data_IF_322612720134
#
_entry.id   IF_322612720134
#
_cell.length_a   1.000
_cell.length_b   1.000
_cell.length_c   1.000
_cell.angle_alpha   90.00
_cell.angle_beta   90.00
_cell.angle_gamma   90.00
#
_symmetry.space_group_name_H-M   'P 1'
#
loop_
_entity.id
_entity.type
_entity.pdbx_description
1 polymer ?
#
# COMPACT_ATOMS: atom_id res chain seq x y z
N UNK A 1 -13.99 5.39 -18.99
CA UNK A 1 -13.84 4.20 -17.96
C UNK A 1 -15.05 4.41 -16.86
N UNK A 2 -15.24 5.68 -16.27
CA UNK A 2 -16.08 5.86 -15.08
C UNK A 2 -17.45 5.77 -15.65
N UNK A 3 -18.01 5.31 -16.53
CA UNK A 3 -19.63 5.81 -16.97
C UNK A 3 -20.08 4.54 -16.03
N UNK A 4 -20.25 3.36 -16.27
CA UNK A 4 -20.70 2.22 -15.36
C UNK A 4 -20.76 2.65 -14.07
N UNK A 5 -19.54 2.93 -13.24
CA UNK A 5 -19.45 3.40 -12.08
C UNK A 5 -20.52 4.24 -11.65
N UNK A 6 -20.51 5.45 -12.42
CA UNK A 6 -21.58 6.24 -12.48
C UNK A 6 -22.80 5.94 -12.11
N UNK A 7 -23.07 4.85 -13.15
CA UNK A 7 -24.70 4.81 -13.07
C UNK A 7 -24.73 4.05 -12.12
N UNK A 8 -23.93 3.12 -11.78
CA UNK A 8 -24.16 2.58 -10.57
C UNK A 8 -24.40 3.23 -9.20
N UNK A 9 -23.71 4.48 -8.71
CA UNK A 9 -24.00 5.62 -7.78
C UNK A 9 -24.85 6.38 -8.04
N UNK A 10 -25.36 6.73 -9.05
CA UNK A 10 -26.37 6.94 -9.54
C UNK A 10 -27.65 6.41 -8.70
N UNK A 11 -28.22 5.07 -9.48
CA UNK A 11 -29.01 3.89 -9.08
C UNK A 11 -29.21 3.43 -7.59
N UNK A 12 -28.27 3.95 -6.45
CA UNK A 12 -28.47 3.24 -5.38
C UNK A 12 -28.04 4.80 -4.18
N UNK A 13 -29.29 4.51 -3.28
CA UNK A 13 -29.15 6.02 -2.18
C UNK A 13 -28.31 5.24 -1.38
N UNK A 14 -28.41 3.72 -1.03
CA UNK A 14 -27.13 3.77 -0.10
C UNK A 14 -26.05 2.82 -0.94
N UNK A 15 -24.63 3.74 -0.36
CA UNK A 15 -23.46 3.19 -0.29
C UNK A 15 -22.73 2.87 0.31
N UNK A 16 -22.35 0.98 0.09
CA UNK A 16 -21.08 1.10 1.17
C UNK A 16 -19.22 0.67 0.79
N UNK A 17 -18.78 1.76 1.24
CA UNK A 17 -17.50 1.60 0.35
C UNK A 17 -16.22 0.72 1.19
N UNK A 18 -16.12 -0.60 0.61
CA UNK A 18 -14.77 -1.77 1.39
C UNK A 18 -13.57 -0.96 0.38
N UNK A 19 -12.45 -1.56 1.43
CA UNK A 19 -11.29 -1.51 0.98
C UNK A 19 -10.76 -2.88 1.78
N UNK A 20 -9.22 -2.85 0.93
CA UNK A 20 -8.42 -4.26 2.05
C UNK A 20 -8.24 -4.08 3.18
N UNK A 21 -7.51 -5.60 3.72
CA UNK A 21 -7.54 -5.56 5.20
C UNK A 21 -6.46 -4.57 5.71
N UNK A 22 -5.84 -4.12 6.99
CA UNK A 22 -4.95 -3.15 7.22
C UNK A 22 -4.37 -1.93 6.41
N UNK A 23 -5.54 -1.15 5.98
CA UNK A 23 -5.54 0.03 5.56
C UNK A 23 -3.96 0.81 5.08
N UNK A 24 -3.27 0.98 4.36
CA UNK A 24 -2.59 1.96 3.75
C UNK A 24 -3.53 3.56 3.66
N UNK A 25 -2.26 4.81 3.05
CA UNK A 25 -2.85 5.57 2.54
C UNK A 25 -3.80 5.51 1.63
N UNK A 26 -3.28 4.69 0.82
CA UNK A 26 -4.16 4.88 -0.56
C UNK A 26 -5.48 4.41 -0.55
N UNK A 27 -5.95 2.66 -0.13
CA UNK A 27 -7.13 2.12 0.44
C UNK A 27 -8.21 3.08 1.40
N UNK A 28 -7.31 3.92 2.37
CA UNK A 28 -7.90 4.47 3.41
C UNK A 28 -8.34 6.06 2.85
N UNK A 29 -7.27 6.72 1.58
CA UNK A 29 -7.75 7.82 1.30
C UNK A 29 -8.80 7.69 0.00
N UNK A 30 -8.85 6.75 -1.00
CA UNK A 30 -10.04 6.74 -1.75
C UNK A 30 -11.34 6.19 -1.30
N UNK A 31 -11.32 5.44 0.32
CA UNK A 31 -12.40 5.36 1.05
C UNK A 31 -12.87 6.69 1.19
N UNK A 32 -12.52 7.33 1.89
CA UNK A 32 -12.92 8.72 2.38
C UNK A 32 -12.84 9.79 1.08
N UNK A 33 -12.29 9.70 0.14
CA UNK A 33 -12.45 10.50 -0.58
C UNK A 33 -13.58 10.55 -1.84
N UNK A 34 -13.91 9.94 -2.11
CA UNK A 34 -15.43 8.81 -2.79
C UNK A 34 -16.61 9.11 -2.26
N UNK A 35 -16.52 8.69 -0.06
CA UNK A 35 -17.17 9.32 0.17
C UNK A 35 -17.54 10.42 0.19
N UNK A 36 -16.90 11.47 0.38
CA UNK A 36 -17.14 12.73 0.92
C UNK A 36 -17.59 13.16 -0.82
N UNK A 37 -16.68 12.76 -2.11
CA UNK A 37 -17.38 13.31 -3.37
C UNK A 37 -18.84 12.78 -4.13
N UNK A 38 -19.21 11.57 -3.38
CA UNK A 38 -20.32 11.24 -3.45
C UNK A 38 -21.76 11.94 -2.83
N UNK A 39 -21.42 12.22 -1.27
CA UNK A 39 -22.20 12.87 -0.36
C UNK A 39 -22.41 14.47 -1.07
N UNK A 40 -21.13 14.99 -1.67
CA UNK A 40 -20.56 16.36 -2.18
C UNK A 40 -21.59 16.81 -3.37
N UNK A 41 -22.09 15.84 -4.41
CA UNK A 41 -22.68 15.89 -5.69
C UNK A 41 -23.94 15.12 -5.87
N UNK A 42 -24.36 14.41 -4.87
CA UNK A 42 -25.43 13.28 -4.62
C UNK A 42 -26.34 13.74 -3.44
N UNK A 43 -26.83 14.49 -3.07
CA UNK A 43 -27.31 15.08 -1.96
C UNK A 43 -28.26 13.91 -1.40
N UNK A 44 -28.29 13.67 -0.25
CA UNK A 44 -29.67 12.40 0.31
C UNK A 44 -29.04 10.78 -0.07
N UNK A 45 -28.01 10.81 -0.55
CA UNK A 45 -27.06 9.31 -0.75
C UNK A 45 -26.52 9.08 0.92
N UNK A 46 -26.98 7.90 1.11
CA UNK A 46 -26.63 7.45 2.59
C UNK A 46 -24.80 6.56 2.04
N UNK A 47 -23.42 7.45 2.50
CA UNK A 47 -22.49 6.49 2.52
C UNK A 47 -21.81 6.30 3.48
N UNK A 48 -21.35 4.67 3.51
CA UNK A 48 -20.79 4.09 4.59
C UNK A 48 -19.76 4.05 4.40
N UNK A 49 -18.64 3.87 5.18
CA UNK A 49 -17.38 3.33 5.18
C UNK A 49 -17.33 1.68 5.87
N UNK A 50 -16.78 1.01 5.26
CA UNK A 50 -16.52 -0.65 5.98
C UNK A 50 -15.04 -1.24 6.22
N UNK A 51 -14.85 -1.35 7.48
CA UNK A 51 -13.88 -2.48 7.59
C UNK A 51 -13.50 -2.15 8.24
N UNK A 52 -11.42 -2.47 8.94
CA UNK A 52 -10.68 -2.43 10.42
C UNK A 52 -10.39 -0.93 10.63
N UNK A 53 -9.95 -0.61 11.47
CA UNK A 53 -9.77 0.62 12.15
C UNK A 53 -8.74 1.14 11.04
N UNK A 54 -8.70 2.33 11.17
CA UNK A 54 -7.38 3.40 10.16
C UNK A 54 -6.11 3.23 10.94
N UNK A 55 -5.54 2.54 11.89
CA UNK A 55 -4.89 2.82 12.59
C UNK A 55 -3.60 4.10 12.60
N UNK A 56 -2.51 4.32 11.78
CA UNK A 56 -1.73 4.73 11.52
C UNK A 56 -2.23 6.18 10.78
N UNK A 57 -3.16 6.21 9.79
CA UNK A 57 -3.99 6.88 9.14
C UNK A 57 -5.19 7.43 9.88
N UNK A 58 -5.43 7.38 11.34
CA UNK A 58 -6.33 8.18 12.17
C UNK A 58 -5.83 9.10 12.43
N UNK A 59 -4.92 10.36 11.58
CA UNK A 59 -4.64 11.62 11.52
C UNK A 59 -5.97 12.32 10.59
N UNK A 60 -6.14 10.98 9.31
CA UNK A 60 -7.08 11.52 8.35
C UNK A 60 -8.35 11.60 8.41
N UNK A 61 -8.71 13.35 8.30
CA UNK A 61 -10.16 13.61 8.70
C UNK A 61 -11.19 12.69 8.65
N UNK A 62 -12.09 12.29 8.94
CA UNK A 62 -13.76 11.46 8.73
C UNK A 62 -12.85 9.71 8.53
N UNK A 63 -11.75 9.29 9.65
CA UNK A 63 -11.11 8.05 9.05
C UNK A 63 -11.87 7.17 9.87
N UNK A 64 -12.65 7.28 10.72
CA UNK A 64 -13.72 6.41 11.41
C UNK A 64 -14.74 5.54 10.65
N UNK A 65 -14.48 4.33 10.74
CA UNK A 65 -15.72 3.41 10.32
C UNK A 65 -16.70 3.56 10.90
N UNK A 66 -18.33 3.06 9.90
CA UNK A 66 -18.98 3.05 10.39
C UNK A 66 -19.58 1.87 10.77
N UNK A 67 -20.79 2.33 11.70
CA UNK A 67 -21.11 1.16 12.48
C UNK A 67 -22.19 0.63 11.53
N UNK A 68 -22.31 -0.75 10.91
CA UNK A 68 -23.27 -0.82 9.42
C UNK A 68 -23.98 -2.33 9.85
N UNK A 69 -25.05 -2.37 9.84
CA UNK A 69 -25.68 -3.82 10.01
C UNK A 69 -26.11 -4.26 8.96
N UNK A 70 -25.94 -5.95 8.82
CA UNK A 70 -26.28 -6.67 7.46
C UNK A 70 -27.18 -6.12 6.73
N UNK A 71 -28.44 -5.78 7.08
CA UNK A 71 -29.51 -5.14 6.42
C UNK A 71 -29.34 -4.24 5.61
N UNK A 72 -28.41 -3.51 6.14
CA UNK A 72 -27.84 -2.20 5.59
C UNK A 72 -27.55 -2.41 3.59
N UNK A 73 -27.26 -3.56 3.81
CA UNK A 73 -26.39 -4.48 2.45
C UNK A 73 -27.32 -4.64 1.24
N UNK A 74 -28.97 -4.83 2.02
CA UNK A 74 -29.90 -5.30 0.85
C UNK A 74 -30.28 -4.99 -0.06
N UNK A 75 -30.10 -3.27 0.48
CA UNK A 75 -30.10 -2.56 -0.93
C UNK A 75 -29.31 -1.57 -1.15
N UNK A 76 -28.55 -1.96 -1.05
CA UNK A 76 -26.58 -0.53 -0.92
C UNK A 76 -25.88 -1.68 -2.42
N UNK A 77 -25.28 -0.46 -3.10
CA UNK A 77 -24.31 -0.62 -3.51
C UNK A 77 -22.70 -0.75 -2.90
N UNK A 78 -21.80 -1.75 -2.93
CA UNK A 78 -20.73 -2.25 -2.42
C UNK A 78 -20.06 -1.70 -3.21
N UNK A 79 -19.18 -0.78 -3.04
CA UNK A 79 -18.00 -0.68 -3.72
C UNK A 79 -16.70 -0.96 -3.29
N UNK A 80 -16.34 -1.82 -3.80
CA UNK A 80 -14.83 -2.36 -3.08
C UNK A 80 -13.44 -1.54 -4.33
N UNK A 81 -12.81 -0.68 -3.20
CA UNK A 81 -11.42 0.55 -3.41
C UNK A 81 -10.29 -0.04 -2.99
N UNK A 82 -9.13 -0.13 -3.91
CA UNK A 82 -7.89 -1.02 -3.78
C UNK A 82 -7.21 -2.40 -3.64
N UNK A 83 -8.20 -3.24 -3.94
CA UNK A 83 -8.47 -3.98 -3.69
C UNK A 83 -7.92 -5.43 -4.89
N UNK A 84 -7.25 -6.40 -5.18
CA UNK A 84 -6.95 -6.54 -6.13
C UNK A 84 -7.35 -8.14 -5.99
N UNK A 85 -8.04 -8.77 -4.60
CA UNK A 85 -8.55 -9.58 -4.86
C UNK A 85 -9.39 -10.13 -3.42
N UNK A 86 -10.43 -11.13 -3.71
CA UNK A 86 -11.46 -11.35 -2.33
C UNK A 86 -11.27 -11.27 -1.11
N UNK A 87 -10.20 -12.17 -0.85
CA UNK A 87 -9.75 -12.49 0.37
C UNK A 87 -9.06 -11.07 1.18
N UNK A 88 -8.72 -10.34 0.40
CA UNK A 88 -8.09 -9.13 1.11
C UNK A 88 -9.19 -8.29 1.51
N UNK A 89 -10.46 -8.28 1.17
CA UNK A 89 -11.30 -7.28 1.53
C UNK A 89 -11.63 -7.42 2.98
N UNK A 90 -11.20 -6.32 3.15
CA UNK A 90 -11.38 -5.89 5.12
C UNK A 90 -12.86 -6.38 5.98
N UNK A 91 -13.84 -6.42 4.94
CA UNK A 91 -15.35 -6.80 5.45
C UNK A 91 -15.77 -7.61 4.54
N UNK A 92 -16.07 -8.80 4.67
CA UNK A 92 -16.47 -10.11 3.43
C UNK A 92 -18.48 -9.66 3.35
N UNK A 93 -19.08 -8.89 3.96
CA UNK A 93 -19.87 -8.50 3.99
C UNK A 93 -20.71 -7.63 2.68
N UNK A 94 -19.67 -7.52 1.93
CA UNK A 94 -19.56 -6.93 0.04
C UNK A 94 -20.83 -7.57 -0.64
N UNK A 95 -20.40 -8.91 -0.49
CA UNK A 95 -21.43 -10.40 -1.03
C UNK A 95 -22.43 -10.08 -0.22
N UNK A 96 -23.11 -9.51 0.58
CA UNK A 96 -24.86 -9.23 1.21
C UNK A 96 -25.40 -8.39 0.25
N UNK A 97 -24.57 -7.16 -0.52
CA UNK A 97 -24.88 -6.15 -1.52
C UNK A 97 -26.02 -6.26 -2.79
N UNK A 98 -26.81 -5.65 -2.91
CA UNK A 98 -27.65 -5.38 -3.67
C UNK A 98 -26.78 -6.08 -5.39
N UNK A 99 -25.95 -4.86 -5.06
CA UNK A 99 -25.23 -4.56 -6.15
C UNK A 99 -23.52 -4.59 -6.04
N UNK A 100 -22.50 -4.70 -7.18
CA UNK A 100 -20.97 -4.23 -6.51
C UNK A 100 -20.46 -3.50 -7.58
N UNK A 101 -19.34 -2.74 -7.40
CA UNK A 101 -18.91 -2.27 -7.87
C UNK A 101 -17.01 -2.51 -7.61
N UNK A 102 -16.24 -2.04 -8.35
CA UNK A 102 -14.99 -2.24 -7.82
C UNK A 102 -13.91 -0.82 -8.69
N UNK A 103 -13.22 0.55 -7.87
CA UNK A 103 -12.19 0.92 -8.82
C UNK A 103 -10.84 0.43 -7.87
N UNK A 104 -10.07 0.29 -8.88
CA UNK A 104 -8.25 -0.46 -8.46
C UNK A 104 -7.45 -0.21 -9.33
N UNK A 105 -6.52 0.23 -9.04
CA UNK A 105 -5.41 0.07 -9.81
C UNK A 105 -3.88 -0.74 -10.20
N UNK A 106 -4.72 -2.40 -9.09
CA UNK A 106 -3.60 -3.27 -9.24
C UNK A 106 -3.56 -4.17 -10.13
N UNK A 107 -2.58 -5.04 -10.78
CA UNK A 107 -2.71 -5.54 -11.72
C UNK A 107 -4.00 -6.77 -11.80
N UNK A 108 -4.91 -6.98 -12.81
CA UNK A 108 -5.98 -7.59 -12.82
C UNK A 108 -5.56 -8.98 -12.92
N UNK A 109 -6.52 -9.25 -12.07
CA UNK A 109 -6.14 -11.38 -11.74
C UNK A 109 -7.56 -11.78 -12.05
N UNK A 110 -8.61 -11.42 -11.38
CA UNK A 110 -10.05 -11.86 -11.82
C UNK A 110 -11.15 -10.32 -11.41
N UNK A 111 -11.89 -10.82 -12.06
CA UNK A 111 -13.43 -10.04 -11.33
C UNK A 111 -13.82 -10.45 -9.94
N UNK A 112 -14.03 -9.41 -9.54
CA UNK A 112 -14.78 -9.73 -8.21
C UNK A 112 -15.73 -8.58 -7.97
N UNK A 113 -16.33 -7.90 -8.42
CA UNK A 113 -17.46 -6.76 -9.02
C UNK A 113 -17.79 -7.26 -10.37
N UNK A 114 -19.80 -6.79 -9.99
CA UNK A 114 -20.04 -6.70 -11.28
C UNK A 114 -19.65 -5.86 -12.45
N UNK A 115 -19.45 -4.46 -12.00
CA UNK A 115 -19.18 -3.52 -12.57
C UNK A 115 -17.53 -2.83 -12.13
N UNK A 116 -16.75 -2.93 -13.42
CA UNK A 116 -15.17 -2.76 -12.52
C UNK A 116 -14.80 -1.93 -12.86
N UNK A 117 -13.87 -0.88 -12.77
CA UNK A 117 -12.94 0.15 -13.06
C UNK A 117 -11.73 -0.41 -12.60
N UNK A 118 -11.15 -1.01 -13.14
CA UNK A 118 -9.04 -1.26 -12.99
C UNK A 118 -8.44 -0.90 -14.04
N UNK A 119 -7.52 -0.15 -13.80
CA UNK A 119 -6.69 0.58 -14.76
C UNK A 119 -4.56 0.81 -13.98
N UNK A 120 -4.18 -0.11 -14.12
CA UNK A 120 -2.54 -0.76 -13.64
C UNK A 120 -1.79 0.64 -13.70
N UNK A 121 -2.33 1.28 -14.77
CA UNK A 121 -1.75 2.41 -15.33
C UNK A 121 -1.71 3.62 -14.88
N UNK A 122 -2.30 3.46 -13.34
CA UNK A 122 -2.42 5.11 -12.46
C UNK A 122 -1.69 4.52 -11.14
N UNK A 123 -1.15 5.58 -10.49
CA UNK A 123 0.18 5.31 -9.29
C UNK A 123 -0.70 5.00 -8.14
N UNK A 124 -2.17 5.20 -7.84
CA UNK A 124 -3.06 4.76 -6.88
C UNK A 124 -4.22 4.83 -7.80
N UNK A 125 -4.92 3.88 -6.04
CA UNK A 125 -6.91 4.32 -6.39
C UNK A 125 -7.09 5.51 -6.06
N UNK A 126 -6.39 6.51 -5.15
CA UNK A 126 -6.79 7.80 -4.96
C UNK A 126 -6.79 8.59 -6.36
N UNK A 127 -5.90 7.98 -7.35
CA UNK A 127 -5.17 8.60 -8.60
C UNK A 127 -6.94 8.85 -9.43
N UNK A 128 -7.05 7.59 -9.63
CA UNK A 128 -8.12 7.15 -10.26
C UNK A 128 -9.49 7.50 -10.11
N UNK A 129 -9.89 7.78 -8.89
CA UNK A 129 -11.17 7.84 -7.95
C UNK A 129 -10.76 9.91 -8.60
N UNK A 130 -9.86 10.61 -8.44
CA UNK A 130 -9.50 11.81 -8.91
C UNK A 130 -9.78 11.89 -10.41
N UNK A 131 -9.29 11.19 -10.95
CA UNK A 131 -9.36 11.18 -12.39
C UNK A 131 -11.25 11.23 -12.60
N UNK A 132 -11.83 10.04 -11.88
CA UNK A 132 -13.49 10.10 -12.00
C UNK A 132 -13.97 11.71 -12.21
N UNK A 133 -13.53 11.89 -10.95
CA UNK A 133 -13.99 13.38 -10.09
C UNK A 133 -13.70 14.63 -11.47
N UNK A 134 -12.82 14.38 -12.14
CA UNK A 134 -12.74 15.43 -13.06
C UNK A 134 -13.13 15.22 -14.46
N UNK A 135 -13.48 14.11 -14.61
CA UNK A 135 -14.02 13.12 -16.19
C UNK A 135 -15.35 13.79 -16.08
N UNK A 136 -16.13 13.68 -15.03
CA UNK A 136 -17.47 14.07 -14.40
C UNK A 136 -17.81 15.46 -13.93
N UNK A 137 -16.96 16.06 -13.60
CA UNK A 137 -16.72 17.68 -13.11
C UNK A 137 -17.33 17.68 -11.92
N UNK A 138 -16.67 16.23 -11.06
CA UNK A 138 -17.61 16.31 -9.59
C UNK A 138 -17.01 17.61 -8.67
N UNK A 139 -17.40 18.29 -8.10
CA UNK A 139 -17.22 19.10 -6.85
C UNK A 139 -16.31 18.01 -5.61
N UNK A 140 -15.13 18.47 -5.68
CA UNK A 140 -14.23 17.84 -4.75
C UNK A 140 -14.24 18.68 -3.37
N UNK A 141 -14.38 18.19 -2.10
CA UNK A 141 -14.36 19.41 -0.93
C UNK A 141 -12.99 18.60 -0.85
N UNK A 142 -12.71 20.07 0.26
CA UNK A 142 -11.03 19.78 0.99
C UNK A 142 -10.71 18.47 1.79
N UNK A 143 -11.78 18.01 2.54
CA UNK A 143 -11.37 16.47 3.07
C UNK A 143 -11.12 15.74 1.83
N UNK A 144 -11.92 15.38 0.62
CA UNK A 144 -11.90 14.70 -0.40
C UNK A 144 -10.56 14.96 -0.99
N UNK A 145 -9.81 16.56 -1.44
CA UNK A 145 -8.98 16.56 -1.81
C UNK A 145 -7.67 16.56 -0.60
N UNK A 146 -7.80 16.93 0.25
CA UNK A 146 -6.64 15.86 1.49
C UNK A 146 -6.49 14.43 1.65
N UNK A 147 -7.58 13.64 1.59
CA UNK A 147 -7.64 12.17 1.67
C UNK A 147 -6.94 11.58 0.24
N UNK A 148 -7.68 12.05 -0.83
CA UNK A 148 -6.82 11.16 -2.15
C UNK A 148 -5.63 11.90 -2.41
N UNK A 149 -5.05 13.00 -2.15
CA UNK A 149 -3.89 13.48 -1.90
C UNK A 149 -3.06 13.01 -1.23
N UNK A 150 -3.07 12.46 0.13
CA UNK A 150 -2.70 11.57 0.83
C UNK A 150 -1.95 9.88 0.56
N UNK A 151 -3.27 9.91 0.06
CA UNK A 151 -3.18 8.21 -0.78
C UNK A 151 -2.59 8.69 -2.11
N UNK A 152 -2.31 9.08 -2.87
CA UNK A 152 -1.61 9.34 -3.87
C UNK A 152 -0.13 9.90 -3.53
N UNK A 153 0.38 10.57 -2.38
CA UNK A 153 1.60 10.31 -1.76
C UNK A 153 2.10 9.07 -1.54
N UNK A 154 1.30 8.26 -0.75
CA UNK A 154 1.38 7.36 0.01
C UNK A 154 2.03 6.17 -1.31
N UNK A 155 1.23 5.82 -1.79
CA UNK A 155 1.29 4.81 -2.85
C UNK A 155 2.58 5.46 -4.23
N UNK A 156 2.38 7.07 -4.74
CA UNK A 156 3.89 7.21 -5.56
C UNK A 156 5.11 7.11 -4.89
N UNK A 157 5.36 6.91 -3.51
CA UNK A 157 6.46 6.86 -2.87
C UNK A 157 7.09 8.14 -3.05
N UNK A 158 5.88 9.44 -2.49
CA UNK A 158 6.31 10.61 -3.12
C UNK A 158 6.64 11.71 -4.21
N UNK A 159 5.72 10.91 -5.18
CA UNK A 159 5.48 10.97 -6.37
C UNK A 159 7.24 10.27 -7.21
N UNK A 160 7.79 9.14 -6.43
CA UNK A 160 9.20 9.15 -6.98
C UNK A 160 9.20 7.66 -7.84
N UNK A 161 8.20 7.06 -7.53
CA UNK A 161 8.17 5.73 -7.96
C UNK A 161 7.68 5.87 -9.83
N UNK A 162 8.00 4.59 -11.04
CA UNK A 162 8.13 4.97 -11.69
C UNK A 162 6.88 4.97 -12.19
N UNK A 163 5.75 4.42 -11.71
CA UNK A 163 4.15 4.75 -11.78
C UNK A 163 3.82 6.43 -12.00
N UNK A 164 4.76 6.95 -11.12
CA UNK A 164 4.38 8.10 -11.60
C UNK A 164 4.82 8.98 -12.91
N UNK A 165 3.47 9.93 -13.63
CA UNK A 165 3.07 10.11 -14.97
C UNK A 165 2.85 11.50 -14.56
N UNK A 166 2.77 12.76 -15.99
CA UNK A 166 2.71 13.61 -16.22
C UNK A 166 1.13 13.62 -15.77
N UNK A 167 -0.18 12.77 -15.88
CA UNK A 167 -1.37 12.54 -15.09
C UNK A 167 -1.29 12.49 -13.74
N UNK A 168 -0.18 12.22 -13.19
CA UNK A 168 0.02 11.96 -11.55
C UNK A 168 -0.51 13.51 -11.18
N UNK A 169 0.43 13.96 -11.53
CA UNK A 169 0.79 15.86 -11.40
C UNK A 169 -0.38 16.56 -11.57
N UNK A 170 -1.16 16.40 -12.90
CA UNK A 170 -2.05 17.05 -13.40
C UNK A 170 -3.43 16.83 -12.32
N UNK A 171 -3.56 15.35 -11.85
CA UNK A 171 -4.38 15.06 -11.08
C UNK A 171 -4.24 15.79 -9.24
N UNK A 172 -3.03 15.54 -9.07
CA UNK A 172 -2.58 16.04 -7.65
C UNK A 172 -2.85 17.51 -7.62
N UNK A 173 -2.47 18.66 -9.47
CA UNK A 173 -2.21 20.38 -9.20
C UNK A 173 -4.36 20.17 -8.85
N UNK A 174 -5.24 19.55 -9.93
CA UNK A 174 -6.46 19.55 -9.40
C UNK A 174 -6.88 19.59 -7.89
N UNK A 175 -6.53 18.60 -7.07
CA UNK A 175 -7.01 18.67 -5.84
C UNK A 175 -6.33 19.67 -4.92
N UNK A 176 -5.08 20.16 -5.39
CA UNK A 176 -4.83 21.01 -5.04
C UNK A 176 -5.26 22.73 -5.24
N UNK A 177 -6.38 22.13 -6.00
CA UNK A 177 -6.88 23.98 -6.06
C UNK A 177 -7.80 23.71 -4.82
N UNK A 178 -8.05 22.67 -3.91
CA UNK A 178 -8.45 23.34 -2.33
C UNK A 178 -6.84 23.33 -1.68
N UNK A 179 -7.67 24.07 -0.48
CA UNK A 179 -6.17 24.56 0.24
C UNK A 179 -5.98 23.92 1.28
N UNK A 180 -5.18 22.79 0.06
CA UNK A 180 -4.37 21.57 1.23
C UNK A 180 -3.33 21.44 1.85
N UNK A 181 -3.27 21.55 3.19
CA UNK A 181 -2.03 21.35 4.20
C UNK A 181 -1.04 20.67 4.01
N UNK A 182 -0.47 20.61 2.45
CA UNK A 182 0.82 19.23 2.21
C UNK A 182 1.58 19.30 3.51
N UNK A 183 2.41 20.17 4.32
CA UNK A 183 3.11 20.43 5.00
C UNK A 183 2.68 19.63 6.36
N UNK A 184 1.76 19.39 6.85
CA UNK A 184 0.77 18.62 7.80
C UNK A 184 0.59 17.30 7.09
N UNK A 185 0.43 17.16 6.55
CA UNK A 185 0.35 15.50 5.66
C UNK A 185 1.11 14.75 5.67
N UNK A 186 2.25 15.80 4.94
CA UNK A 186 3.98 15.26 5.00
C UNK A 186 4.34 14.83 6.14
N UNK A 187 3.97 15.71 7.52
CA UNK A 187 4.59 15.52 8.92
C UNK A 187 3.83 14.48 9.24
N UNK A 188 2.39 14.29 9.47
CA UNK A 188 1.84 13.03 9.93
C UNK A 188 2.25 12.23 9.00
N UNK A 189 2.52 11.58 8.20
CA UNK A 189 3.27 10.72 7.23
C UNK A 189 4.70 10.25 7.54
N UNK A 190 5.25 10.99 7.93
CA UNK A 190 7.17 10.43 7.58
C UNK A 190 7.79 11.06 9.15
N UNK A 191 6.83 12.17 9.78
CA UNK A 191 7.23 12.45 11.22
C UNK A 191 7.87 11.23 11.82
N UNK A 192 8.73 10.99 12.64
CA UNK A 192 9.58 9.88 13.34
C UNK A 192 9.62 10.31 14.72
N UNK A 193 9.54 9.68 15.89
CA UNK A 193 10.22 9.97 16.92
C UNK A 193 11.18 9.59 16.90
N UNK A 194 12.09 10.15 18.04
CA UNK A 194 13.97 10.35 17.72
C UNK A 194 14.23 8.88 18.36
N UNK A 195 13.92 8.48 18.97
CA UNK A 195 14.29 7.17 19.66
C UNK A 195 14.03 6.23 17.78
N UNK A 196 12.91 6.54 17.27
CA UNK A 196 13.21 5.46 15.95
C UNK A 196 14.17 5.95 14.70
N UNK A 197 14.08 7.21 14.86
CA UNK A 197 15.43 7.80 14.23
C UNK A 197 16.88 7.31 14.57
N UNK A 198 17.12 7.28 16.01
CA UNK A 198 18.30 6.82 16.52
C UNK A 198 18.10 5.38 16.22
N UNK A 199 17.48 4.37 16.24
CA UNK A 199 16.72 3.17 15.93
C UNK A 199 17.70 2.60 14.30
N UNK A 200 17.13 3.90 13.47
CA UNK A 200 16.96 3.72 12.04
C UNK A 200 18.63 3.87 11.60
N UNK A 201 18.84 4.90 12.33
CA UNK A 201 20.79 5.20 12.58
C UNK A 201 21.56 3.72 12.90
N UNK A 202 21.38 2.95 14.02
CA UNK A 202 21.87 2.27 14.16
C UNK A 202 22.23 0.97 13.46
N UNK A 203 20.74 0.66 12.73
CA UNK A 203 20.28 -0.18 11.55
C UNK A 203 21.17 0.10 10.25
N UNK A 204 21.27 1.31 9.81
CA UNK A 204 22.23 1.97 8.56
C UNK A 204 23.76 1.72 8.77
N UNK A 205 24.56 1.62 10.62
CA UNK A 205 25.58 1.72 10.83
C UNK A 205 25.82 -0.46 10.36
N UNK A 206 24.55 -1.04 10.55
CA UNK A 206 24.56 -2.63 10.52
C UNK A 206 25.18 -3.11 9.14
N UNK A 207 24.65 -2.08 8.38
CA UNK A 207 24.66 -2.68 6.79
C UNK A 207 25.86 -3.19 6.59
N UNK A 208 25.86 -4.71 5.53
CA UNK A 208 27.11 -5.09 4.93
C UNK A 208 26.54 -5.87 3.40
N UNK A 209 27.43 -5.60 2.64
CA UNK A 209 27.56 -6.10 1.64
C UNK A 209 28.21 -7.25 1.16
N UNK A 210 27.34 -8.10 0.13
CA UNK A 210 27.94 -8.73 -0.46
C UNK A 210 28.76 -9.10 -2.06
N UNK A 211 29.72 -9.64 -2.28
CA UNK A 211 30.91 -9.14 -3.55
C UNK A 211 29.95 -9.02 -4.49
N UNK A 212 28.50 -8.56 -5.20
CA UNK A 212 28.52 -8.18 -5.79
C UNK A 212 27.00 -7.51 -5.42
N UNK A 213 27.58 -6.67 -4.16
CA UNK A 213 26.51 -5.71 -3.74
C UNK A 213 24.73 -5.74 -3.46
N UNK A 214 24.71 -7.49 -3.35
CA UNK A 214 23.19 -6.92 -2.33
C UNK A 214 24.37 -6.36 -0.91
N UNK A 215 22.80 -5.55 -0.47
CA UNK A 215 22.88 -5.29 0.82
C UNK A 215 22.43 -6.13 2.07
N UNK A 216 22.58 -5.98 3.13
CA UNK A 216 22.13 -7.07 3.84
C UNK A 216 22.15 -6.66 5.69
N UNK A 217 21.08 -6.91 6.43
CA UNK A 217 21.31 -6.53 8.10
C UNK A 217 21.19 -8.24 8.63
N UNK A 218 21.98 -8.14 9.22
CA UNK A 218 21.37 -9.87 10.40
C UNK A 218 21.26 -9.23 11.73
N UNK A 219 20.60 -9.27 12.28
CA UNK A 219 20.17 -9.45 13.85
C UNK A 219 19.79 -10.21 14.78
N UNK A 220 20.97 -11.00 15.33
CA UNK A 220 20.80 -11.83 16.26
C UNK A 220 19.30 -11.74 17.80
N UNK A 221 19.10 -12.84 17.80
CA UNK A 221 17.84 -12.98 19.02
C UNK A 221 18.53 -11.83 19.99
N UNK A 222 19.80 -12.01 20.62
CA UNK A 222 20.58 -11.20 21.57
C UNK A 222 20.33 -9.45 21.61
N UNK A 223 20.96 -9.51 20.32
CA UNK A 223 20.58 -8.01 19.94
C UNK A 223 19.13 -7.47 19.81
N UNK A 224 17.75 -8.05 19.24
CA UNK A 224 16.99 -8.11 19.46
C UNK A 224 15.82 -7.71 21.11
N UNK A 225 16.15 -8.47 21.69
CA UNK A 225 15.78 -8.44 23.09
C UNK A 225 15.83 -7.10 23.85
N UNK A 226 17.31 -6.19 23.00
CA UNK A 226 17.79 -4.83 23.62
C UNK A 226 16.58 -4.04 23.10
N UNK A 227 16.31 -4.11 22.01
CA UNK A 227 15.27 -3.45 21.31
C UNK A 227 14.16 -2.76 21.39
N UNK A 228 13.52 -1.48 21.96
CA UNK A 228 12.59 -1.64 22.19
C UNK A 228 11.44 -1.48 21.08
N UNK A 229 11.46 -3.21 20.72
CA UNK A 229 10.47 -3.52 19.35
C UNK A 229 10.30 -4.91 19.12
N UNK A 230 9.00 -5.00 18.60
CA UNK A 230 9.05 -6.68 18.42
C UNK A 230 9.59 -7.36 17.16
N UNK A 231 9.79 -8.18 16.84
CA UNK A 231 10.73 -8.94 15.54
C UNK A 231 10.10 -8.56 14.47
N UNK A 232 8.60 -8.16 13.96
CA UNK A 232 7.97 -8.06 13.27
C UNK A 232 8.43 -6.49 12.88
N UNK A 233 8.44 -5.84 13.62
CA UNK A 233 8.65 -4.21 13.38
C UNK A 233 10.19 -3.98 12.89
N UNK A 234 11.19 -4.82 13.43
CA UNK A 234 12.51 -4.43 13.08
C UNK A 234 12.71 -5.57 11.76
N UNK A 235 12.07 -6.56 11.31
CA UNK A 235 12.12 -6.83 10.18
C UNK A 235 11.63 -5.83 9.39
N UNK A 236 10.32 -5.98 9.21
CA UNK A 236 9.74 -4.91 8.55
C UNK A 236 10.28 -3.49 8.02
N UNK A 237 10.40 -2.97 9.32
CA UNK A 237 10.50 -1.55 9.50
C UNK A 237 11.95 -1.23 8.96
N UNK A 238 13.01 -2.28 9.18
CA UNK A 238 14.33 -1.53 9.01
C UNK A 238 14.92 -2.05 7.52
N UNK A 239 14.37 -2.84 6.75
CA UNK A 239 14.56 -3.36 5.63
C UNK A 239 14.41 -1.84 4.34
N UNK A 240 13.84 -0.80 5.06
CA UNK A 240 13.83 0.38 3.40
C UNK A 240 14.93 1.22 4.45
N UNK A 241 15.75 1.24 5.22
CA UNK A 241 16.90 1.99 5.57
C UNK A 241 18.44 1.53 4.16
N UNK A 242 18.16 0.65 3.46
CA UNK A 242 19.00 0.34 2.33
C UNK A 242 18.47 0.63 1.12
N UNK A 243 17.38 1.39 0.93
CA UNK A 243 16.90 1.46 -0.44
C UNK A 243 17.44 2.16 -1.12
N UNK A 244 17.79 3.36 -0.76
CA UNK A 244 18.25 4.54 -1.57
C UNK A 244 19.90 4.46 -1.37
N UNK A 245 20.49 3.29 -1.45
CA UNK A 245 22.05 3.25 -1.72
C UNK A 245 22.45 2.94 -3.09
N UNK A 246 23.00 4.27 -3.44
CA UNK A 246 23.92 3.71 -5.18
C UNK A 246 24.21 2.44 -5.26
N UNK A 247 23.77 1.88 -6.30
CA UNK A 247 24.27 0.29 -6.94
C UNK A 247 24.10 -0.94 -5.65
N UNK A 248 23.00 -0.51 -5.10
CA UNK A 248 22.41 -1.56 -4.49
C UNK A 248 21.28 -1.67 -5.41
N UNK A 249 20.87 -3.06 -5.89
CA UNK A 249 19.53 -3.35 -6.61
C UNK A 249 18.36 -4.49 -5.85
N UNK A 250 19.37 -5.10 -4.77
CA UNK A 250 18.86 -6.07 -4.15
C UNK A 250 19.59 -5.89 -2.46
N UNK A 251 18.10 -5.67 -1.76
CA UNK A 251 18.36 -5.39 -0.27
C UNK A 251 17.75 -6.58 0.83
N UNK A 252 18.38 -7.09 1.95
CA UNK A 252 17.27 -8.10 2.58
C UNK A 252 17.83 -8.10 4.01
N UNK A 253 16.97 -7.84 5.05
CA UNK A 253 17.27 -7.54 6.16
C UNK A 253 16.58 -9.29 7.18
N UNK A 254 17.62 -9.89 7.37
CA UNK A 254 17.28 -11.02 8.61
C UNK A 254 17.28 -10.22 9.80
N UNK A 255 16.30 -11.39 11.06
CA UNK A 255 15.72 -11.03 12.22
C UNK A 255 15.28 -12.80 12.76
N UNK A 256 16.56 -13.10 14.00
CA UNK A 256 16.40 -13.67 14.17
C UNK A 256 15.24 -14.00 15.13
N UNK A 257 14.32 -14.65 15.34
CA UNK A 257 13.44 -15.20 16.54
C UNK A 257 13.95 -16.35 17.03
N UNK A 258 12.62 -16.73 18.24
CA UNK A 258 12.82 -18.40 18.86
C UNK A 258 12.22 -19.22 17.58
N UNK A 259 11.59 -18.64 16.65
CA UNK A 259 10.81 -19.66 16.14
C UNK A 259 11.76 -20.42 14.57
N UNK A 260 12.92 -19.09 14.46
CA UNK A 260 13.32 -18.79 13.19
C UNK A 260 14.06 -17.36 13.09
N UNK A 261 14.29 -17.16 11.80
CA UNK A 261 14.78 -16.07 11.10
C UNK A 261 13.58 -15.64 10.01
N UNK A 262 13.34 -14.24 10.39
CA UNK A 262 12.18 -13.58 9.61
C UNK A 262 13.02 -12.98 8.72
N UNK A 263 12.83 -13.02 7.40
CA UNK A 263 13.66 -12.26 6.46
C UNK A 263 12.59 -11.23 5.48
N UNK A 264 12.85 -10.23 5.25
CA UNK A 264 11.84 -9.09 4.55
C UNK A 264 13.39 -9.14 3.36
N UNK A 265 12.71 -9.12 1.96
CA UNK A 265 13.30 -8.79 0.28
C UNK A 265 12.84 -7.75 -0.11
N UNK A 266 14.02 -7.16 -0.52
CA UNK A 266 13.35 -5.45 -1.59
C UNK A 266 14.21 -5.94 -2.79
N UNK A 267 14.00 -5.40 -3.71
CA UNK A 267 14.36 -5.06 -5.22
C UNK A 267 14.17 -3.70 -5.80
N UNK A 268 15.03 -3.20 -6.47
CA UNK A 268 14.56 -2.34 -7.93
C UNK A 268 14.19 -3.22 -9.21
N UNK A 269 15.13 -3.42 -9.66
CA UNK A 269 14.91 -4.11 -10.96
C UNK A 269 14.62 -5.73 -11.41
N UNK A 270 14.93 -6.35 -9.73
CA UNK A 270 14.45 -7.61 -10.16
C UNK A 270 13.55 -8.61 -9.31
N UNK A 271 13.04 -9.61 -10.18
CA UNK A 271 11.92 -10.30 -9.74
C UNK A 271 12.86 -11.42 -8.80
N UNK A 272 12.48 -11.55 -7.43
CA UNK A 272 13.44 -11.76 -5.91
C UNK A 272 12.30 -12.51 -5.51
N UNK A 273 11.06 -12.63 -5.99
CA UNK A 273 9.99 -13.46 -5.29
C UNK A 273 10.34 -15.46 -5.55
N UNK A 274 10.55 -15.34 -6.54
CA UNK A 274 11.42 -17.04 -7.09
C UNK A 274 12.18 -17.52 -6.21
N UNK A 275 13.08 -17.07 -5.94
CA UNK A 275 14.17 -17.10 -4.42
C UNK A 275 12.91 -17.04 -3.25
N UNK A 276 12.73 -15.95 -2.32
CA UNK A 276 11.69 -16.01 -1.48
C UNK A 276 10.89 -17.55 -1.49
N UNK A 277 10.17 -17.58 -2.87
CA UNK A 277 9.41 -19.05 -2.37
C UNK A 277 9.95 -20.79 -2.75
N UNK A 278 11.13 -20.23 -3.28
CA UNK A 278 12.44 -21.94 -2.93
C UNK A 278 12.55 -21.75 -1.73
N UNK A 279 12.67 -20.93 -0.34
CA UNK A 279 12.84 -21.04 0.72
C UNK A 279 11.52 -20.81 1.70
N UNK A 280 10.37 -20.94 0.89
CA UNK A 280 8.75 -21.52 1.64
C UNK A 280 8.31 -19.63 2.20
N UNK A 281 8.95 -19.35 1.20
CA UNK A 281 8.10 -17.65 1.39
C UNK A 281 7.50 -17.02 0.22
N UNK A 282 7.10 -15.78 -0.08
CA UNK A 282 6.51 -15.51 -1.10
C UNK A 282 6.19 -14.05 -1.07
N UNK A 283 5.10 -13.16 -1.76
CA UNK A 283 5.07 -12.37 -2.19
C UNK A 283 5.27 -11.64 -3.03
N UNK A 284 5.75 -10.23 -3.65
CA UNK A 284 5.15 -9.36 -5.31
C UNK A 284 6.86 -9.44 -5.90
N UNK A 285 7.33 -9.42 -6.74
CA UNK A 285 8.55 -8.85 -7.44
C UNK A 285 9.49 -8.77 -6.92
N UNK A 286 8.86 -7.75 -6.55
CA UNK A 286 10.41 -6.89 -5.55
C UNK A 286 9.81 -6.59 -4.36
N UNK A 287 9.18 -7.26 -3.73
CA UNK A 287 8.65 -7.26 -2.53
C UNK A 287 8.65 -8.63 -1.75
N UNK A 288 9.23 -9.10 -0.83
CA UNK A 288 8.85 -10.76 -0.45
C UNK A 288 9.57 -11.07 0.93
N UNK A 289 9.04 -11.75 1.25
CA UNK A 289 9.60 -12.43 2.41
C UNK A 289 9.49 -13.90 2.75
N UNK A 290 10.49 -14.32 3.99
CA UNK A 290 10.34 -15.68 4.11
C UNK A 290 10.67 -15.93 5.71
N UNK A 291 10.26 -17.20 6.24
CA UNK A 291 10.65 -17.57 7.69
C UNK A 291 11.93 -19.07 7.60
N UNK A 292 12.75 -18.33 7.63
CA UNK A 292 13.97 -19.46 7.36
C UNK A 292 14.15 -20.03 8.71
N UNK A 293 14.56 -21.93 8.80
CA UNK A 293 15.24 -21.97 9.81
C UNK A 293 15.89 -21.67 10.64
N UNK A 294 17.41 -21.49 9.96
CA UNK A 294 18.54 -20.86 11.00
C UNK A 294 19.17 -19.87 10.06
N UNK A 295 20.38 -18.96 10.69
CA UNK A 295 21.29 -18.34 9.95
C UNK A 295 21.95 -19.00 8.91
N UNK A 296 22.30 -20.63 9.00
CA UNK A 296 22.93 -20.76 7.79
C UNK A 296 21.88 -21.31 6.39
N UNK A 297 20.71 -20.95 6.50
CA UNK A 297 19.70 -21.00 5.58
C UNK A 297 19.91 -19.22 5.13
N UNK A 298 19.82 -18.54 6.07
CA UNK A 298 19.76 -16.95 5.71
C UNK A 298 21.05 -17.04 5.13
N UNK A 299 22.21 -17.30 5.39
CA UNK A 299 23.47 -17.13 4.53
C UNK A 299 23.15 -18.12 3.02
N UNK A 300 22.61 -18.85 2.92
CA UNK A 300 22.47 -19.88 1.17
C UNK A 300 21.62 -18.46 0.82
N UNK A 301 20.16 -18.31 1.51
CA UNK A 301 19.59 -17.31 0.24
C UNK A 301 20.32 -15.82 0.14
N UNK A 302 21.21 -15.67 1.16
CA UNK A 302 22.09 -14.50 0.68
C UNK A 302 23.01 -14.59 -0.52
N UNK A 303 23.52 -15.71 -0.61
CA UNK A 303 24.34 -16.22 -1.55
C UNK A 303 23.75 -16.33 -2.81
N UNK A 304 22.58 -17.05 -3.08
CA UNK A 304 21.46 -17.49 -4.28
C UNK A 304 21.09 -15.60 -4.85
N UNK A 305 21.08 -14.92 -3.58
CA UNK A 305 20.41 -13.57 -4.42
C UNK A 305 21.75 -13.03 -4.88
N UNK A 306 22.94 -12.93 -4.42
CA UNK A 306 24.26 -12.39 -5.04
C UNK A 306 24.76 -12.92 -6.02
N UNK A 307 24.59 -14.33 -6.35
CA UNK A 307 24.65 -15.26 -7.88
C UNK A 307 23.33 -14.41 -8.65
N UNK A 308 22.28 -14.01 -8.23
CA UNK A 308 21.17 -13.23 -9.32
C UNK A 308 22.31 -11.89 -9.66
N UNK A 309 22.66 -11.16 -8.65
CA UNK A 309 23.06 -10.32 -9.62
C UNK A 309 24.35 -10.24 -9.97
N UNK A 310 25.07 -11.27 -9.97
CA UNK A 310 26.54 -11.39 -10.65
C UNK A 310 25.92 -12.20 -12.07
N UNK A 311 24.53 -12.93 -12.56
CA UNK A 311 24.49 -13.93 -13.79
C UNK A 311 24.27 -12.63 -14.25
N UNK A 312 23.19 -11.40 -13.83
CA UNK A 312 22.63 -10.06 -14.60
C UNK A 312 23.62 -9.09 -14.96
N UNK A 313 24.25 -9.10 -14.29
CA UNK A 313 25.88 -8.54 -14.82
C UNK A 313 26.90 -8.98 -15.90
N UNK A 314 26.90 -10.14 -15.83
CA UNK A 314 27.10 -10.70 -17.08
C UNK A 314 26.51 -10.65 -17.95
N UNK A 315 25.64 -11.10 -18.61
CA UNK A 315 24.60 -11.31 -19.52
C UNK A 315 24.65 -9.79 -19.78
N UNK A 316 24.62 -8.83 -19.06
CA UNK A 316 24.86 -6.91 -20.01
C UNK A 316 25.99 -6.67 -20.41
N UNK A 317 27.31 -7.51 -20.56
CA UNK A 317 28.21 -7.58 -21.32
C UNK A 317 27.89 -8.14 -22.79
#
# INVERSE_FOLDING_TARGET
>A
MFEAIMEQIRAHETIILHRHAHPDGDALGSQIGLKHIIQDNFPGKRVLMAGDAPRRYAFMADSAMDDIADADYAQALAIILDTSAPALISDSRYTLAADTARIDHHIFIDAIARVEAVDEGFESCCGLITALAMENGLTVSLIAAQSLFTGMVTDSGRFRYDGTTAGTFERAAFLMRQPIPTGEIYRSLYAMEFEQLCMRAQYTLKIRFTPHRVAYIYTTLSELRRLPADAFTVSRGMVGVMADIQGVDIWVNFTETPEGVLCELRSGPFNINPIAAQYGGGGHAQASGATLRDRNEAMRMLSDLDDMVREAAACAK
#
